data_IF_922415687894
#
_entry.id   IF_922415687894
#
_cell.length_a   1.000
_cell.length_b   1.000
_cell.length_c   1.000
_cell.angle_alpha   90.00
_cell.angle_beta   90.00
_cell.angle_gamma   90.00
#
_symmetry.space_group_name_H-M   'P 1'
#
loop_
_entity.id
_entity.type
_entity.pdbx_description
1 polymer ?
#
# COMPACT_ATOMS: atom_id res chain seq x y z
N UNK A 1 -30.42 8.52 11.86
CA UNK A 1 -29.66 8.48 13.28
C UNK A 1 -30.23 8.14 14.33
N UNK A 2 -29.49 6.60 14.88
CA UNK A 2 -29.72 5.64 15.78
C UNK A 2 -28.77 6.40 16.41
N UNK A 3 -28.99 6.60 18.19
CA UNK A 3 -28.08 6.62 19.23
C UNK A 3 -28.28 5.37 19.62
N UNK A 4 -26.64 4.78 19.93
CA UNK A 4 -26.30 3.76 20.27
C UNK A 4 -25.59 3.76 21.92
N UNK A 5 -25.73 3.18 23.25
CA UNK A 5 -25.11 3.58 24.34
C UNK A 5 -24.33 2.20 24.12
N UNK A 6 -22.46 2.43 23.87
CA UNK A 6 -21.86 1.37 23.33
C UNK A 6 -20.58 1.75 24.41
N UNK A 7 -19.91 1.25 25.56
CA UNK A 7 -18.72 1.21 26.58
C UNK A 7 -19.73 2.55 27.05
N UNK A 8 -21.08 2.73 27.84
CA UNK A 8 -20.68 4.11 28.19
C UNK A 8 -21.01 5.27 27.74
N UNK A 9 -20.75 4.95 26.17
CA UNK A 9 -21.14 6.55 25.49
C UNK A 9 -21.78 5.90 24.23
N UNK A 10 -22.43 7.49 24.53
CA UNK A 10 -23.95 7.54 23.13
C UNK A 10 -22.65 7.89 21.75
N UNK A 11 -22.90 7.18 21.26
CA UNK A 11 -22.19 6.79 19.50
C UNK A 11 -23.51 7.25 18.60
N UNK A 12 -23.86 8.05 17.83
CA UNK A 12 -24.90 8.49 16.72
C UNK A 12 -24.22 7.61 15.61
N UNK A 13 -25.50 6.40 15.31
CA UNK A 13 -24.89 5.96 13.88
C UNK A 13 -25.74 6.21 12.81
N UNK A 14 -25.73 6.39 11.53
CA UNK A 14 -27.11 6.73 10.25
C UNK A 14 -28.25 5.55 10.43
N UNK A 15 -27.98 4.41 10.50
CA UNK A 15 -28.69 3.63 10.63
C UNK A 15 -28.52 2.27 12.38
N UNK A 16 -29.83 1.20 11.94
CA UNK A 16 -29.76 0.41 12.75
C UNK A 16 -28.27 -0.94 12.59
N UNK A 17 -27.45 -0.55 13.68
CA UNK A 17 -26.17 -1.77 13.11
C UNK A 17 -26.48 -3.28 13.00
N UNK A 18 -25.56 -3.80 12.73
CA UNK A 18 -25.48 -5.61 13.05
C UNK A 18 -24.78 -5.47 13.84
N UNK A 19 -25.31 -6.95 14.85
CA UNK A 19 -23.99 -7.21 15.95
C UNK A 19 -22.65 -7.20 15.72
N UNK A 20 -22.41 -7.62 14.26
CA UNK A 20 -20.92 -7.61 13.96
C UNK A 20 -20.01 -6.02 13.73
N UNK A 21 -20.97 -4.88 13.97
CA UNK A 21 -20.74 -3.53 13.77
C UNK A 21 -20.51 -3.41 15.09
N UNK A 22 -21.94 -3.47 16.20
CA UNK A 22 -21.50 -3.23 17.34
C UNK A 22 -20.29 -3.88 18.39
N UNK A 23 -20.19 -4.91 18.02
CA UNK A 23 -19.20 -5.59 18.45
C UNK A 23 -17.37 -4.65 17.67
N UNK A 24 -17.70 -4.14 16.42
CA UNK A 24 -16.65 -3.66 15.94
C UNK A 24 -16.12 -2.47 16.71
N UNK A 25 -17.27 -1.04 16.87
CA UNK A 25 -17.66 -0.22 17.69
C UNK A 25 -17.15 -0.89 18.92
N UNK A 26 -17.12 -1.48 19.39
CA UNK A 26 -17.18 -1.82 20.88
C UNK A 26 -15.43 -1.74 21.40
N UNK A 27 -15.10 -2.58 20.36
CA UNK A 27 -13.14 -2.76 20.63
C UNK A 27 -13.09 -1.23 20.41
N UNK A 28 -12.90 -0.53 19.05
CA UNK A 28 -12.65 0.71 19.07
C UNK A 28 -12.46 1.96 20.20
N UNK A 29 -13.67 1.52 20.73
CA UNK A 29 -14.17 2.61 21.74
C UNK A 29 -13.18 1.83 23.18
N UNK A 30 -13.43 0.27 23.36
CA UNK A 30 -12.35 -0.12 24.17
C UNK A 30 -10.85 0.41 23.82
N UNK A 31 -10.42 0.16 22.82
CA UNK A 31 -8.86 0.21 22.81
C UNK A 31 -8.55 1.55 22.83
N UNK A 32 -9.43 2.56 22.33
CA UNK A 32 -9.33 4.52 23.07
C UNK A 32 -8.85 4.12 24.49
N UNK A 33 -10.01 3.77 25.27
CA UNK A 33 -10.55 4.03 26.29
C UNK A 33 -9.15 3.76 27.65
N UNK A 34 -8.42 2.21 26.81
CA UNK A 34 -7.72 1.42 27.13
C UNK A 34 -6.25 2.29 26.97
N UNK A 35 -6.10 2.88 26.02
CA UNK A 35 -4.81 3.68 24.98
C UNK A 35 -4.29 1.98 24.67
N UNK A 36 -4.62 1.21 24.32
CA UNK A 36 -4.08 0.10 23.90
C UNK A 36 -4.45 0.26 21.71
N UNK A 37 -3.37 -0.68 21.61
CA UNK A 37 -3.31 -1.24 19.90
C UNK A 37 -4.30 -2.29 19.80
N UNK A 38 -5.15 -1.52 18.52
CA UNK A 38 -5.96 -2.63 18.29
C UNK A 38 -5.47 -2.87 16.46
N UNK A 39 -5.98 -4.30 16.45
CA UNK A 39 -5.92 -5.08 14.95
C UNK A 39 -7.56 -5.52 15.29
N UNK A 40 -8.32 -4.92 13.93
CA UNK A 40 -9.42 -5.57 13.76
C UNK A 40 -9.83 -5.61 12.59
N UNK A 41 -10.40 -7.27 12.30
CA UNK A 41 -10.60 -7.86 11.40
C UNK A 41 -11.97 -7.78 10.99
N UNK A 42 -12.91 -7.65 9.81
CA UNK A 42 -14.23 -7.18 10.18
C UNK A 42 -14.31 -7.59 8.41
N UNK A 43 -15.44 -8.84 7.84
CA UNK A 43 -15.45 -9.71 6.20
C UNK A 43 -15.99 -8.09 5.56
N UNK A 44 -15.43 -7.42 4.32
CA UNK A 44 -15.55 -6.14 3.40
C UNK A 44 -16.93 -6.28 2.77
N UNK A 45 -17.62 -7.44 2.55
CA UNK A 45 -18.53 -7.77 1.97
C UNK A 45 -20.11 -8.63 2.55
N UNK A 46 -21.02 -8.00 3.32
CA UNK A 46 -21.93 -9.13 3.46
C UNK A 46 -22.75 -9.75 1.90
N UNK A 47 -22.43 -10.54 1.47
CA UNK A 47 -23.69 -11.42 0.41
C UNK A 47 -25.02 -11.37 0.61
N UNK A 48 -25.07 -10.37 1.50
CA UNK A 48 -26.72 -11.06 2.08
C UNK A 48 -27.47 -9.36 2.06
N UNK A 49 -27.06 -8.53 0.68
CA UNK A 49 -27.46 -6.98 0.80
C UNK A 49 -28.55 -6.66 -0.55
N UNK A 50 -30.08 -6.55 -0.47
CA UNK A 50 -30.68 -6.59 -1.28
C UNK A 50 -30.90 -5.06 -1.94
N UNK A 51 -29.59 -4.11 -1.55
CA UNK A 51 -29.33 -2.63 -1.55
C UNK A 51 -28.33 -2.20 -1.76
N UNK A 52 -27.62 -1.75 -3.17
CA UNK A 52 -26.38 -1.83 -3.43
C UNK A 52 -25.59 -0.62 -2.59
N UNK A 53 -26.56 0.51 -1.68
CA UNK A 53 -26.14 1.68 -1.07
C UNK A 53 -25.38 1.44 0.34
N UNK A 54 -25.12 -0.12 0.88
CA UNK A 54 -25.02 -0.31 2.22
C UNK A 54 -23.58 -1.73 2.51
N UNK A 55 -22.56 -1.53 1.24
CA UNK A 55 -21.84 -3.03 1.03
C UNK A 55 -20.43 -2.36 1.09
N UNK A 56 -20.11 -1.07 1.11
CA UNK A 56 -19.29 -0.11 0.92
C UNK A 56 -19.17 0.82 2.46
N UNK A 57 -20.24 0.97 3.58
CA UNK A 57 -19.85 1.83 4.38
C UNK A 57 -20.01 1.50 5.35
N UNK A 58 -20.17 -0.18 6.07
CA UNK A 58 -19.83 -0.17 7.23
C UNK A 58 -18.61 -0.07 7.91
N UNK A 59 -17.52 -0.30 7.83
CA UNK A 59 -15.97 -0.88 8.65
C UNK A 59 -16.14 0.51 8.75
N UNK A 60 -15.95 1.81 7.98
CA UNK A 60 -15.33 2.90 7.51
C UNK A 60 -15.96 3.71 8.38
N UNK A 61 -17.48 3.52 8.45
CA UNK A 61 -18.60 4.35 9.28
C UNK A 61 -18.19 3.96 10.43
N UNK A 62 -18.22 2.24 11.15
CA UNK A 62 -17.90 2.15 12.81
C UNK A 62 -16.98 2.95 12.98
N UNK A 63 -16.01 2.73 12.58
CA UNK A 63 -14.44 3.24 13.05
C UNK A 63 -14.86 5.15 13.32
N UNK A 64 -15.58 5.72 11.82
CA UNK A 64 -15.35 6.74 12.18
C UNK A 64 -16.61 7.59 13.43
N UNK A 65 -17.20 6.47 13.20
CA UNK A 65 -18.57 7.14 14.12
C UNK A 65 -17.73 6.24 15.67
N UNK A 66 -17.58 5.61 16.30
CA UNK A 66 -17.01 5.37 17.29
C UNK A 66 -16.19 6.29 18.06
N UNK A 67 -15.14 5.88 16.74
CA UNK A 67 -13.63 7.41 17.20
C UNK A 67 -14.04 8.84 17.63
N UNK A 68 -15.45 9.40 16.98
CA UNK A 68 -15.88 10.38 16.67
C UNK A 68 -16.50 11.06 18.41
N UNK A 69 -17.32 9.72 18.81
CA UNK A 69 -18.00 9.48 19.51
C UNK A 69 -16.83 9.58 20.71
N UNK A 70 -16.39 9.21 20.77
CA UNK A 70 -15.20 8.86 22.07
C UNK A 70 -14.75 10.27 21.85
N UNK A 71 -13.86 10.82 21.47
CA UNK A 71 -13.21 12.32 21.34
C UNK A 71 -14.31 13.35 21.34
N UNK A 72 -15.37 12.77 21.22
CA UNK A 72 -16.61 14.05 21.83
C UNK A 72 -16.77 14.11 23.21
N UNK A 73 -17.23 13.23 23.67
CA UNK A 73 -17.38 12.28 25.04
C UNK A 73 -15.63 12.50 25.85
N UNK A 74 -14.76 12.46 25.49
CA UNK A 74 -13.18 12.69 26.01
C UNK A 74 -13.14 14.22 26.39
N UNK A 75 -13.46 15.07 24.96
CA UNK A 75 -13.24 16.24 25.11
C UNK A 75 -14.39 16.93 26.36
N UNK A 76 -15.26 16.48 26.20
CA UNK A 76 -16.32 17.01 27.67
C UNK A 76 -15.76 16.67 28.92
N UNK A 77 -15.64 15.26 29.05
CA UNK A 77 -14.73 14.97 30.53
C UNK A 77 -13.77 15.84 30.84
N UNK A 78 -12.67 16.31 29.79
CA UNK A 78 -11.60 17.31 29.88
C UNK A 78 -12.19 18.81 30.09
N UNK A 79 -12.82 19.08 29.44
CA UNK A 79 -13.40 20.76 29.97
C UNK A 79 -13.99 20.97 31.32
N UNK A 80 -14.59 19.22 32.25
CA UNK A 80 -15.38 19.15 33.50
C UNK A 80 -14.46 19.17 34.15
N UNK A 81 -13.16 18.73 33.85
CA UNK A 81 -12.27 18.23 35.04
C UNK A 81 -11.73 19.62 35.35
N UNK A 82 -11.48 20.60 34.11
CA UNK A 82 -10.70 22.10 33.82
C UNK A 82 -11.66 22.96 35.11
N UNK A 83 -12.89 23.11 34.77
CA UNK A 83 -14.47 23.69 35.46
C UNK A 83 -14.39 23.36 36.91
N UNK A 84 -13.71 21.87 37.45
CA UNK A 84 -13.80 21.86 38.62
C UNK A 84 -12.79 21.93 39.37
N UNK A 85 -11.39 22.30 38.42
CA UNK A 85 -10.15 22.84 39.22
C UNK A 85 -9.99 24.22 39.37
N UNK A 86 -10.80 24.58 38.78
CA UNK A 86 -11.07 25.96 38.79
C UNK A 86 -10.08 26.99 38.44
N UNK A 87 -9.20 26.51 37.19
CA UNK A 87 -7.89 26.85 36.56
C UNK A 87 -8.65 28.16 35.35
N UNK A 88 -8.90 29.51 35.71
CA UNK A 88 -9.74 30.40 34.82
C UNK A 88 -8.28 31.21 33.94
N UNK A 89 -8.01 30.10 33.15
CA UNK A 89 -6.98 30.54 31.95
C UNK A 89 -7.32 31.00 30.76
N UNK A 90 -8.17 32.59 30.41
CA UNK A 90 -8.83 33.02 29.68
C UNK A 90 -7.20 33.10 28.51
N UNK A 91 -6.86 32.48 27.32
CA UNK A 91 -6.32 32.81 26.18
C UNK A 91 -6.60 31.56 25.18
N UNK A 92 -7.40 32.33 24.40
CA UNK A 92 -7.52 31.81 23.14
C UNK A 92 -5.75 31.62 22.18
N UNK A 93 -5.50 30.76 22.48
CA UNK A 93 -4.06 30.45 21.53
C UNK A 93 -4.29 30.38 20.08
N UNK A 94 -4.93 31.09 19.07
CA UNK A 94 -4.63 30.63 17.76
C UNK A 94 -3.29 30.11 17.34
N UNK A 95 -3.51 28.32 17.02
CA UNK A 95 -2.11 28.23 16.42
C UNK A 95 -2.18 28.00 15.19
N UNK A 96 -1.57 28.97 14.25
CA UNK A 96 -1.80 28.96 12.76
C UNK A 96 -0.66 27.45 12.47
N UNK A 97 -1.35 26.98 11.68
CA UNK A 97 -0.79 25.85 10.81
C UNK A 97 0.42 26.49 10.18
N UNK A 98 1.38 26.32 10.29
CA UNK A 98 2.47 25.98 9.74
C UNK A 98 3.69 24.57 10.18
N UNK A 99 3.52 23.85 9.27
CA UNK A 99 4.32 22.81 8.85
C UNK A 99 5.70 23.21 9.00
N UNK A 100 6.10 23.01 9.88
CA UNK A 100 7.26 23.33 10.24
C UNK A 100 8.26 21.57 10.53
N UNK A 101 9.21 21.14 10.26
CA UNK A 101 9.82 19.68 10.18
C UNK A 101 10.67 20.80 11.35
N UNK A 102 10.40 20.29 12.81
CA UNK A 102 11.27 20.97 13.88
C UNK A 102 12.05 19.73 14.69
N UNK A 103 13.04 20.15 14.02
CA UNK A 103 14.24 19.25 14.83
C UNK A 103 14.01 18.90 16.17
N UNK A 104 14.61 17.79 16.76
CA UNK A 104 14.77 17.85 18.29
C UNK A 104 15.61 18.88 18.54
N UNK A 105 15.45 19.54 20.14
CA UNK A 105 16.16 19.79 21.09
C UNK A 105 14.73 19.61 22.47
N UNK A 106 15.17 19.56 23.91
CA UNK A 106 15.06 20.03 24.65
C UNK A 106 13.61 18.98 25.52
N UNK A 107 13.88 17.68 26.31
CA UNK A 107 13.19 17.20 26.95
C UNK A 107 13.43 18.20 28.47
N UNK A 108 12.20 19.00 28.10
CA UNK A 108 11.60 19.35 29.65
C UNK A 108 10.48 18.78 30.06
N UNK A 109 10.67 17.53 31.08
CA UNK A 109 9.49 17.14 32.01
C UNK A 109 8.67 18.03 32.63
N UNK A 110 7.45 18.66 31.26
CA UNK A 110 6.33 19.30 31.97
C UNK A 110 5.28 18.35 32.10
N UNK A 111 4.59 18.20 33.04
CA UNK A 111 3.50 17.75 32.95
C UNK A 111 2.30 17.73 32.43
N UNK A 112 2.36 16.98 31.34
CA UNK A 112 1.45 17.36 30.25
C UNK A 112 -0.06 17.39 30.58
N UNK A 113 -1.03 18.25 30.66
CA UNK A 113 -2.25 18.08 31.04
C UNK A 113 -2.89 16.94 29.88
N UNK A 114 -3.66 16.46 30.19
CA UNK A 114 -4.16 15.56 29.18
C UNK A 114 -4.85 16.17 28.12
N UNK A 115 -4.55 16.23 26.47
CA UNK A 115 -4.79 17.31 25.83
C UNK A 115 -6.13 16.19 24.87
N UNK A 116 -6.90 17.12 23.96
CA UNK A 116 -7.61 16.10 23.45
C UNK A 116 -6.83 15.53 21.81
N UNK A 117 -6.89 14.49 21.98
CA UNK A 117 -6.10 13.75 20.95
C UNK A 117 -6.56 13.56 19.37
N UNK A 118 -4.77 13.88 18.60
CA UNK A 118 -5.55 14.15 17.24
C UNK A 118 -5.86 13.22 16.73
N UNK A 119 -6.85 12.61 15.60
CA UNK A 119 -6.98 11.57 14.74
C UNK A 119 -6.37 11.71 13.00
N UNK A 120 -5.05 10.93 12.86
CA UNK A 120 -4.56 10.66 11.75
C UNK A 120 -5.40 9.41 11.24
N UNK A 121 -6.15 9.73 10.03
CA UNK A 121 -6.78 8.51 9.03
C UNK A 121 -5.91 7.94 8.06
N UNK A 122 -5.27 7.22 7.83
CA UNK A 122 -4.39 6.47 7.06
C UNK A 122 -4.94 5.71 5.91
N UNK A 123 -4.58 5.90 4.72
CA UNK A 123 -5.01 4.51 3.83
C UNK A 123 -4.09 4.70 2.57
N UNK A 124 -4.48 3.16 1.48
CA UNK A 124 -3.46 2.83 0.50
C UNK A 124 -3.57 4.11 -0.80
N UNK A 125 -4.72 4.33 -0.82
CA UNK A 125 -5.21 5.28 -1.86
C UNK A 125 -5.68 6.59 -1.83
N UNK A 126 -5.86 7.32 -2.53
CA UNK A 126 -6.48 8.51 -2.52
C UNK A 126 -8.25 8.29 -2.99
N UNK A 127 -8.44 7.29 -3.48
CA UNK A 127 -9.78 6.72 -3.88
C UNK A 127 -10.30 6.18 -2.47
N UNK A 128 -10.10 5.49 -1.74
CA UNK A 128 -10.36 5.12 -0.36
C UNK A 128 -10.62 6.16 0.29
N UNK A 129 -9.31 7.25 0.42
CA UNK A 129 -9.58 8.53 1.10
C UNK A 129 -11.04 9.23 0.89
N UNK A 130 -10.84 9.34 -0.90
CA UNK A 130 -12.44 10.40 -0.98
C UNK A 130 -13.55 9.17 -0.41
N UNK A 131 -13.45 7.96 -0.58
CA UNK A 131 -14.39 7.24 0.20
C UNK A 131 -15.07 7.66 1.79
N UNK A 132 -13.74 8.11 2.58
CA UNK A 132 -13.90 8.06 4.00
C UNK A 132 -14.36 9.23 4.15
N UNK A 133 -13.82 10.37 3.35
CA UNK A 133 -14.44 12.25 3.31
C UNK A 133 -16.11 11.64 3.43
N UNK A 134 -16.60 10.71 2.24
CA UNK A 134 -18.02 10.68 1.64
C UNK A 134 -18.75 9.93 2.92
N UNK A 135 -18.02 9.29 3.32
CA UNK A 135 -18.77 8.61 4.81
C UNK A 135 -19.34 9.04 5.91
N UNK A 136 -17.77 10.12 5.79
CA UNK A 136 -17.40 11.07 6.97
C UNK A 136 -19.18 11.75 7.05
N UNK A 137 -19.36 12.22 5.79
CA UNK A 137 -20.56 13.48 5.54
C UNK A 137 -22.09 12.51 5.77
N UNK A 138 -22.03 11.55 5.99
CA UNK A 138 -23.15 10.72 6.51
C UNK A 138 -23.52 10.40 7.57
N UNK A 139 -22.30 10.56 8.91
CA UNK A 139 -22.73 10.93 10.15
C UNK A 139 -23.46 12.22 10.53
N UNK A 140 -23.41 12.15 12.03
CA UNK A 140 -24.36 13.48 12.30
C UNK A 140 -22.66 14.37 13.07
N UNK A 141 -21.30 13.71 12.57
CA UNK A 141 -20.09 14.61 13.08
C UNK A 141 -19.52 15.62 12.43
N UNK A 142 -19.18 16.49 12.82
CA UNK A 142 -18.51 17.71 12.18
C UNK A 142 -17.47 18.10 12.32
N UNK A 143 -16.07 16.87 13.04
CA UNK A 143 -14.96 17.35 13.05
C UNK A 143 -14.34 18.84 12.14
N UNK A 144 -13.50 18.97 12.30
CA UNK A 144 -12.03 19.77 11.36
C UNK A 144 -11.41 18.86 10.68
N UNK A 145 -11.45 18.54 9.72
CA UNK A 145 -10.41 18.17 8.97
C UNK A 145 -9.77 18.47 7.51
N UNK A 146 -8.89 17.87 7.65
CA UNK A 146 -7.51 18.45 6.72
C UNK A 146 -7.08 17.32 5.67
N UNK A 147 -7.02 16.77 4.83
CA UNK A 147 -6.94 15.60 3.63
C UNK A 147 -5.59 16.13 3.44
N UNK A 148 -4.21 15.49 3.59
CA UNK A 148 -3.02 15.71 3.22
C UNK A 148 -2.98 14.73 1.90
N UNK A 149 -2.70 15.71 0.37
CA UNK A 149 -2.88 15.42 -0.62
C UNK A 149 -1.05 14.21 -0.91
N UNK A 150 -1.40 13.62 -2.18
CA UNK A 150 0.53 13.24 -2.69
C UNK A 150 0.51 14.36 -3.65
N UNK A 151 2.15 13.99 -3.46
CA UNK A 151 2.87 15.19 -4.34
C UNK A 151 2.47 15.61 -5.76
N UNK A 152 1.86 14.25 -6.35
CA UNK A 152 0.80 14.38 -7.71
C UNK A 152 -0.22 15.02 -7.99
N UNK A 153 -0.92 16.15 -6.71
CA UNK A 153 -2.80 16.06 -6.38
C UNK A 153 -2.18 17.79 -5.97
N UNK A 154 -0.89 17.89 -5.09
CA UNK A 154 -0.99 18.72 -4.09
C UNK A 154 0.44 20.15 -4.48
N UNK A 155 1.64 19.21 -5.30
CA UNK A 155 2.67 19.98 -5.35
C UNK A 155 2.49 21.22 -6.07
N UNK A 156 2.61 22.28 -5.89
CA UNK A 156 2.55 23.54 -6.47
C UNK A 156 3.66 23.83 -7.54
N UNK A 157 4.58 22.31 -8.08
CA UNK A 157 5.78 22.50 -8.70
C UNK A 157 5.54 21.49 -9.88
N UNK A 158 5.37 22.24 -11.09
CA UNK A 158 4.65 21.51 -11.98
C UNK A 158 5.47 20.55 -12.88
N UNK A 159 6.93 20.56 -12.79
CA UNK A 159 7.51 19.37 -13.14
C UNK A 159 7.38 17.96 -12.35
N UNK A 160 7.30 18.04 -10.95
CA UNK A 160 7.39 17.32 -9.51
C UNK A 160 5.67 16.98 -9.98
N UNK A 161 4.92 17.43 -10.17
CA UNK A 161 3.29 17.00 -10.56
C UNK A 161 3.14 16.06 -11.42
N UNK A 162 4.01 16.30 -12.51
CA UNK A 162 4.01 15.38 -14.15
C UNK A 162 4.21 13.98 -14.05
N UNK A 163 5.47 13.84 -12.71
CA UNK A 163 5.83 12.50 -12.41
C UNK A 163 4.59 11.37 -11.79
N UNK A 164 4.87 10.31 -12.81
CA UNK A 164 3.79 9.65 -12.31
C UNK A 164 3.95 7.86 -11.98
N UNK A 165 3.96 7.32 -11.24
CA UNK A 165 4.19 5.62 -10.80
C UNK A 165 5.38 5.58 -10.03
N UNK A 166 6.16 4.34 -10.25
CA UNK A 166 7.88 3.71 -9.98
C UNK A 166 8.45 5.37 -9.96
N UNK A 167 8.38 6.43 -11.07
CA UNK A 167 9.37 7.17 -11.68
C UNK A 167 9.27 8.26 -10.53
N UNK A 168 7.80 8.73 -9.06
CA UNK A 168 7.88 8.98 -8.36
C UNK A 168 8.68 8.68 -7.33
N UNK A 169 9.19 6.79 -6.74
CA UNK A 169 10.19 6.74 -5.95
C UNK A 169 11.48 6.31 -6.76
N UNK A 170 11.52 6.44 -7.75
CA UNK A 170 12.71 6.21 -8.91
C UNK A 170 13.37 7.90 -9.86
N UNK A 171 13.07 8.70 -9.39
CA UNK A 171 13.96 10.05 -9.62
C UNK A 171 14.87 10.61 -9.39
N UNK A 172 15.00 9.48 -7.79
CA UNK A 172 16.31 10.29 -6.98
C UNK A 172 17.23 9.19 -7.19
N UNK A 173 17.53 8.37 -8.56
CA UNK A 173 18.71 7.79 -8.79
C UNK A 173 19.80 8.68 -9.06
N UNK A 174 20.86 8.84 -7.89
CA UNK A 174 21.73 9.24 -7.98
C UNK A 174 22.64 9.52 -9.48
N UNK A 175 22.43 9.80 -10.94
CA UNK A 175 23.13 9.70 -11.98
C UNK A 175 23.94 11.20 -11.35
N UNK A 176 25.51 10.61 -11.65
CA UNK A 176 26.46 11.88 -11.26
C UNK A 176 27.26 11.69 -10.19
N UNK A 177 27.42 10.68 -9.17
CA UNK A 177 28.36 10.85 -8.06
C UNK A 177 29.77 9.37 -8.86
N UNK A 178 30.83 10.11 -9.49
CA UNK A 178 31.74 8.92 -9.73
C UNK A 178 32.41 8.42 -7.68
N UNK A 179 31.68 7.36 -7.58
CA UNK A 179 32.46 6.31 -6.44
C UNK A 179 33.16 5.71 -6.86
N UNK A 180 34.24 6.35 -6.86
CA UNK A 180 35.68 5.47 -7.75
C UNK A 180 35.92 4.69 -6.50
N UNK A 181 35.47 3.49 -6.64
CA UNK A 181 35.17 2.17 -5.85
C UNK A 181 35.74 0.83 -6.68
N UNK A 182 36.82 -0.01 -6.40
CA UNK A 182 36.71 -1.39 -7.00
C UNK A 182 36.47 -2.22 -6.33
N UNK A 183 35.10 -2.76 -6.14
CA UNK A 183 34.32 -3.67 -6.21
C UNK A 183 33.87 -4.59 -6.85
N UNK A 184 34.53 -5.42 -7.59
CA UNK A 184 33.96 -6.05 -8.69
C UNK A 184 33.34 -7.94 -8.02
N UNK A 185 31.79 -7.45 -7.53
CA UNK A 185 30.83 -8.24 -7.46
C UNK A 185 29.98 -7.80 -7.30
N UNK A 186 28.45 -8.32 -7.90
CA UNK A 186 27.15 -7.98 -6.84
C UNK A 186 27.01 -8.70 -5.86
N UNK A 187 27.53 -8.12 -4.89
CA UNK A 187 27.43 -8.66 -3.39
C UNK A 187 27.07 -7.99 -2.22
N UNK A 188 25.38 -8.21 -1.68
CA UNK A 188 24.68 -7.81 -0.67
C UNK A 188 25.66 -8.24 0.31
N UNK A 189 25.26 -6.64 1.34
CA UNK A 189 26.10 -6.64 2.46
C UNK A 189 25.07 -6.34 3.89
N UNK A 190 25.58 -6.44 4.77
CA UNK A 190 24.89 -6.20 6.00
C UNK A 190 24.04 -4.89 6.03
N UNK A 191 23.13 -4.59 7.06
CA UNK A 191 22.87 -2.96 7.02
C UNK A 191 24.01 -2.26 7.42
N UNK A 192 24.76 -2.64 8.56
CA UNK A 192 25.92 -1.65 8.87
C UNK A 192 26.70 -1.22 8.12
N UNK A 193 26.95 -1.93 6.95
CA UNK A 193 28.00 -1.29 5.83
C UNK A 193 27.20 -0.25 5.49
N UNK A 194 26.42 0.63 5.16
CA UNK A 194 26.27 1.81 5.72
C UNK A 194 27.01 2.36 6.06
N UNK A 195 27.26 2.31 7.35
CA UNK A 195 27.81 3.23 8.03
C UNK A 195 29.39 3.33 8.12
N UNK A 196 29.87 2.29 7.44
CA UNK A 196 31.17 2.15 6.65
C UNK A 196 31.89 2.79 5.64
N UNK A 197 30.52 2.82 5.26
CA UNK A 197 30.48 3.28 3.38
C UNK A 197 30.80 4.73 4.29
N UNK A 198 29.77 5.22 4.37
CA UNK A 198 29.63 6.60 4.82
C UNK A 198 30.94 7.39 5.72
N UNK A 199 31.22 6.58 6.06
CA UNK A 199 32.90 6.91 6.96
C UNK A 199 33.91 7.43 6.31
N UNK A 200 34.02 6.75 4.91
CA UNK A 200 35.00 6.77 4.30
C UNK A 200 34.73 8.56 3.83
N UNK A 201 33.51 8.92 3.45
CA UNK A 201 33.55 10.26 3.35
C UNK A 201 33.41 11.45 4.52
N UNK A 202 33.89 10.73 5.74
CA UNK A 202 33.83 11.47 7.22
C UNK A 202 31.97 12.04 7.66
N UNK A 203 31.18 11.35 7.14
CA UNK A 203 29.98 11.37 7.27
C UNK A 203 29.71 10.31 7.96
N UNK A 204 29.72 10.53 9.80
CA UNK A 204 28.57 9.79 10.80
C UNK A 204 27.87 10.21 11.63
N UNK A 205 27.05 9.59 12.35
CA UNK A 205 26.27 9.99 13.79
C UNK A 205 26.85 11.48 14.11
N UNK A 206 27.90 11.81 14.40
CA UNK A 206 28.31 13.35 14.85
C UNK A 206 28.39 14.44 14.07
N UNK A 207 28.58 14.12 12.74
CA UNK A 207 29.02 14.92 11.79
C UNK A 207 28.04 14.97 10.63
N UNK A 208 27.06 14.05 10.36
CA UNK A 208 25.94 14.25 9.31
C UNK A 208 24.72 15.21 9.71
N UNK A 209 24.99 15.58 10.84
CA UNK A 209 24.03 17.21 11.15
C UNK A 209 24.19 18.04 10.55
N UNK A 210 25.55 18.35 10.74
CA UNK A 210 26.32 19.29 9.57
C UNK A 210 26.24 19.13 8.22
N UNK A 211 26.37 18.50 8.17
CA UNK A 211 26.13 18.13 6.37
C UNK A 211 24.60 18.12 5.87
N UNK A 212 23.58 17.53 6.63
CA UNK A 212 22.44 17.91 6.42
C UNK A 212 21.87 19.36 6.62
N UNK A 213 22.55 20.09 7.73
CA UNK A 213 22.10 21.80 7.79
C UNK A 213 22.92 22.61 6.07
N UNK A 214 24.06 21.79 6.03
CA UNK A 214 24.76 22.75 4.33
C UNK A 214 23.87 22.10 3.63
N UNK A 215 23.29 21.22 3.65
CA UNK A 215 22.19 20.67 2.20
C UNK A 215 21.16 21.57 2.23
N UNK A 216 20.40 21.86 3.42
CA UNK A 216 19.54 22.81 3.71
C UNK A 216 19.54 24.28 3.19
N UNK A 217 20.68 24.94 3.73
CA UNK A 217 21.24 26.14 3.12
C UNK A 217 21.53 26.10 1.70
N UNK A 218 22.11 25.16 1.09
CA UNK A 218 22.08 25.38 -0.53
C UNK A 218 20.79 24.80 -1.19
N UNK A 219 20.20 24.17 -0.18
CA UNK A 219 18.22 23.96 -1.08
C UNK A 219 17.71 25.47 -0.94
N UNK A 220 17.51 26.06 0.38
CA UNK A 220 17.25 27.58 0.35
C UNK A 220 18.08 28.29 -0.86
N UNK A 221 19.26 28.34 -0.95
CA UNK A 221 19.99 29.39 -1.78
C UNK A 221 19.35 29.16 -3.65
N UNK A 222 19.31 27.68 -3.42
CA UNK A 222 18.91 27.38 -4.72
C UNK A 222 18.03 27.51 -5.73
N UNK A 223 16.95 27.66 -4.40
CA UNK A 223 15.33 27.63 -4.92
C UNK A 223 15.07 29.57 -4.79
N UNK A 224 15.82 30.26 -4.38
CA UNK A 224 16.00 31.94 -4.69
C UNK A 224 16.80 32.10 -6.02
N UNK A 225 16.96 31.45 -7.23
CA UNK A 225 17.08 31.58 -8.25
C UNK A 225 16.35 30.43 -9.13
N UNK A 226 15.87 31.05 -10.48
CA UNK A 226 15.28 30.74 -11.22
C UNK A 226 15.45 29.36 -12.40
N UNK A 227 16.38 29.14 -12.13
CA UNK A 227 16.84 27.56 -13.15
C UNK A 227 17.48 26.38 -12.67
N UNK A 228 17.13 26.29 -11.02
CA UNK A 228 17.71 25.65 -9.86
C UNK A 228 17.07 24.57 -9.31
N UNK A 229 15.40 24.24 -10.07
CA UNK A 229 14.57 23.09 -9.58
C UNK A 229 14.93 21.87 -9.34
N UNK A 230 15.79 21.51 -10.16
CA UNK A 230 16.35 19.98 -11.00
C UNK A 230 17.39 19.94 -9.73
N UNK A 231 17.94 20.99 -9.56
CA UNK A 231 19.43 20.39 -8.12
C UNK A 231 18.81 20.37 -6.57
N UNK A 232 18.32 21.13 -6.63
CA UNK A 232 17.46 21.58 -5.60
C UNK A 232 16.93 19.99 -5.26
N UNK A 233 16.00 19.24 -5.83
CA UNK A 233 15.27 17.97 -6.10
C UNK A 233 16.01 16.91 -6.02
N UNK A 234 17.76 16.85 -6.20
CA UNK A 234 18.52 15.81 -6.07
C UNK A 234 18.93 16.31 -4.36
N UNK A 235 18.94 16.91 -4.11
CA UNK A 235 19.64 17.84 -2.77
C UNK A 235 18.78 17.11 -1.74
N UNK A 236 17.29 17.51 -1.97
CA UNK A 236 16.37 17.26 -0.92
C UNK A 236 16.23 15.56 -0.70
N UNK A 237 16.69 15.08 -1.86
CA UNK A 237 16.33 13.57 -1.56
C UNK A 237 17.82 13.02 -0.73
N UNK A 238 18.78 13.61 -1.39
CA UNK A 238 20.09 13.42 0.12
C UNK A 238 19.78 13.69 0.89
N UNK A 239 19.58 14.50 1.58
CA UNK A 239 19.09 15.12 2.91
C UNK A 239 17.88 14.25 3.38
N UNK A 240 17.04 13.64 2.55
CA UNK A 240 16.05 12.59 3.03
C UNK A 240 16.71 11.40 3.80
N UNK A 241 17.57 11.06 2.42
CA UNK A 241 18.10 9.52 2.22
C UNK A 241 19.15 9.73 3.96
N UNK A 242 19.71 10.65 3.87
CA UNK A 242 21.02 11.08 5.02
C UNK A 242 20.22 11.02 6.34
N UNK A 243 19.51 11.59 6.73
CA UNK A 243 18.57 12.13 7.90
C UNK A 243 17.29 10.90 8.32
N UNK A 244 17.60 9.87 7.20
CA UNK A 244 17.14 8.69 7.60
C UNK A 244 17.81 7.11 8.27
N UNK A 245 19.33 7.29 7.33
CA UNK A 245 20.74 6.67 7.72
C UNK A 245 20.87 6.86 9.17
N UNK A 246 20.95 8.55 9.32
CA UNK A 246 21.94 9.07 10.91
C UNK A 246 21.22 9.47 11.33
N UNK A 247 19.38 9.22 11.70
CA UNK A 247 18.54 9.74 12.70
C UNK A 247 18.75 9.19 14.21
N UNK A 248 19.36 8.11 14.31
CA UNK A 248 19.23 7.38 15.85
C UNK A 248 20.21 6.49 15.83
N UNK A 249 21.46 6.35 16.53
CA UNK A 249 22.35 5.64 16.27
C UNK A 249 21.92 3.99 17.34
N UNK A 250 21.58 4.25 18.19
CA UNK A 250 20.70 3.24 19.04
C UNK A 250 19.51 2.43 18.29
N UNK A 251 18.82 3.28 17.50
CA UNK A 251 17.48 2.77 17.13
C UNK A 251 17.97 1.61 15.99
N UNK A 252 19.13 2.17 14.99
CA UNK A 252 19.89 1.69 14.03
C UNK A 252 20.68 0.30 14.50
N UNK A 253 21.27 0.51 15.49
CA UNK A 253 21.59 -0.74 16.10
C UNK A 253 20.60 -1.99 16.59
N UNK A 254 19.66 -1.49 16.87
CA UNK A 254 18.94 -2.39 17.07
C UNK A 254 17.85 -2.94 15.84
N UNK A 255 17.90 -2.82 14.68
CA UNK A 255 17.30 -2.62 13.38
C UNK A 255 18.39 -3.27 12.80
N UNK A 256 19.86 -3.58 12.82
CA UNK A 256 20.54 -3.82 11.99
C UNK A 256 20.14 -5.09 11.11
N UNK A 257 19.84 -6.30 11.58
CA UNK A 257 19.07 -7.15 11.19
C UNK A 257 17.97 -7.22 10.37
N UNK A 258 17.38 -6.09 10.67
CA UNK A 258 16.38 -5.99 9.84
C UNK A 258 16.59 -5.49 8.06
N UNK A 259 17.72 -4.87 7.74
CA UNK A 259 17.88 -3.59 7.11
C UNK A 259 19.33 -4.74 5.75
N UNK A 260 19.27 -4.48 4.32
CA UNK A 260 20.45 -5.00 3.90
C UNK A 260 20.55 -3.78 2.67
N UNK A 261 22.12 -3.68 2.51
CA UNK A 261 22.72 -2.93 2.00
C UNK A 261 22.90 -4.00 0.59
N UNK A 262 22.40 -3.23 -0.82
CA UNK A 262 22.97 -3.89 -2.18
C UNK A 262 23.29 -3.06 -3.22
N UNK A 263 24.57 -3.28 -3.53
CA UNK A 263 25.23 -2.55 -4.59
C UNK A 263 24.72 -2.87 -6.23
N UNK A 264 24.52 -2.27 -7.18
CA UNK A 264 24.40 -3.00 -8.47
C UNK A 264 25.17 -1.39 -9.52
N UNK A 265 26.33 -2.02 -10.49
CA UNK A 265 26.52 -1.21 -11.61
C UNK A 265 25.09 -1.16 -12.42
N UNK A 266 24.49 -1.10 -12.90
CA UNK A 266 23.45 -0.96 -13.92
C UNK A 266 23.91 -0.23 -15.18
N UNK A 267 23.60 -0.73 -16.95
CA UNK A 267 23.96 -0.17 -17.70
C UNK A 267 22.72 0.46 -18.12
N UNK A 268 22.62 1.87 -17.89
CA UNK A 268 21.61 2.17 -18.88
C UNK A 268 21.77 2.36 -20.06
N UNK A 269 20.98 1.28 -20.61
CA UNK A 269 21.16 1.82 -21.88
C UNK A 269 19.88 3.13 -22.26
N UNK A 270 19.73 3.96 -22.47
CA UNK A 270 18.70 4.98 -22.81
C UNK A 270 17.96 4.32 -24.30
N UNK A 271 17.02 3.32 -23.81
CA UNK A 271 16.22 3.30 -25.03
C UNK A 271 14.98 4.11 -24.54
N UNK A 272 14.57 4.98 -25.43
CA UNK A 272 13.32 5.72 -25.66
C UNK A 272 11.66 4.82 -25.51
N UNK A 273 11.12 4.70 -24.35
CA UNK A 273 10.27 3.63 -24.15
C UNK A 273 8.84 4.54 -25.03
N UNK A 274 8.80 5.34 -25.61
CA UNK A 274 7.80 5.80 -26.88
C UNK A 274 8.20 6.54 -27.82
N UNK A 275 8.54 5.82 -28.84
CA UNK A 275 8.36 6.38 -29.83
C UNK A 275 7.98 5.37 -31.11
N UNK A 276 6.97 5.63 -32.19
CA UNK A 276 6.65 4.87 -33.30
C UNK A 276 8.04 4.08 -33.94
N UNK A 277 8.53 3.68 -34.14
CA UNK A 277 9.49 2.50 -34.79
C UNK A 277 9.49 3.12 -36.25
N UNK A 278 9.62 4.09 -37.19
CA UNK A 278 9.84 4.43 -38.46
C UNK A 278 10.86 4.93 -38.89
N UNK A 279 11.90 4.20 -39.44
CA UNK A 279 13.12 4.35 -40.49
C UNK A 279 14.48 5.18 -39.35
N UNK A 280 15.45 4.13 -39.55
CA UNK A 280 16.77 4.09 -39.31
C UNK A 280 17.69 5.48 -39.24
N UNK A 281 17.94 5.60 -38.34
CA UNK A 281 19.13 6.63 -37.82
C UNK A 281 19.81 5.89 -36.45
N UNK A 282 20.93 4.98 -37.12
CA UNK A 282 21.81 4.60 -35.95
C UNK A 282 22.65 5.76 -35.56
N UNK A 283 22.08 6.20 -34.46
CA UNK A 283 22.48 7.33 -33.14
C UNK A 283 23.48 6.30 -32.25
N UNK A 284 24.86 6.17 -32.34
CA UNK A 284 25.34 5.70 -31.33
C UNK A 284 25.65 6.50 -29.98
N UNK A 285 24.37 5.85 -29.15
CA UNK A 285 24.03 6.58 -27.81
C UNK A 285 25.69 6.07 -26.93
N UNK A 286 26.18 6.58 -26.34
CA UNK A 286 27.09 6.12 -25.44
C UNK A 286 26.59 5.73 -24.48
N UNK A 287 26.61 4.44 -23.95
CA UNK A 287 26.08 3.68 -22.84
C UNK A 287 26.81 4.42 -21.56
N UNK A 288 25.75 4.92 -20.82
CA UNK A 288 26.03 5.59 -19.35
C UNK A 288 26.20 4.44 -18.59
N UNK A 289 27.04 4.04 -17.79
CA UNK A 289 27.24 2.81 -16.55
C UNK A 289 26.47 3.77 -15.43
N UNK A 290 25.47 3.44 -14.61
CA UNK A 290 24.45 4.12 -13.53
C UNK A 290 25.16 3.21 -12.38
N UNK A 291 25.85 3.84 -11.20
CA UNK A 291 25.62 2.95 -10.14
C UNK A 291 24.66 3.03 -9.24
N UNK A 292 24.00 2.14 -8.72
CA UNK A 292 22.85 1.92 -8.13
C UNK A 292 23.33 1.44 -6.46
N UNK A 293 22.68 2.59 -5.77
CA UNK A 293 23.17 2.07 -4.52
C UNK A 293 21.96 2.04 -3.52
N UNK A 294 21.58 0.85 -3.15
CA UNK A 294 20.29 0.62 -2.54
C UNK A 294 20.16 0.07 -1.09
N UNK A 295 19.53 0.57 -0.14
CA UNK A 295 19.39 0.29 1.21
C UNK A 295 18.08 0.31 1.33
N UNK A 296 17.90 -1.02 2.15
CA UNK A 296 16.77 -1.79 2.26
C UNK A 296 16.22 -2.76 3.36
N UNK A 297 14.85 -1.99 3.73
CA UNK A 297 14.52 -2.19 5.14
C UNK A 297 13.43 -3.26 4.41
N UNK A 298 14.13 -4.28 4.93
CA UNK A 298 12.82 -5.53 5.00
C UNK A 298 11.73 -6.17 6.07
N UNK A 299 12.12 -4.80 7.04
CA UNK A 299 10.88 -5.22 8.67
C UNK A 299 10.28 -4.18 8.86
N UNK A 300 9.00 -4.39 8.59
CA UNK A 300 7.80 -2.69 8.50
C UNK A 300 7.91 -2.14 10.29
N UNK A 301 8.20 -3.43 11.12
CA UNK A 301 8.34 -3.10 12.28
C UNK A 301 8.99 -1.79 12.94
N UNK A 302 10.12 -1.50 11.65
CA UNK A 302 11.10 -0.99 12.19
C UNK A 302 10.20 0.38 11.79
N UNK A 303 9.42 0.71 11.48
CA UNK A 303 8.61 2.35 11.36
C UNK A 303 7.68 1.89 12.56
N UNK A 304 6.90 0.78 12.75
CA UNK A 304 6.03 1.15 13.96
C UNK A 304 6.33 0.77 15.21
N UNK A 305 7.62 0.61 15.29
CA UNK A 305 8.54 0.97 16.75
C UNK A 305 8.68 2.62 16.57
N UNK A 306 9.17 3.60 16.01
CA UNK A 306 9.57 4.38 15.42
C UNK A 306 8.01 5.44 15.87
N UNK A 307 6.89 5.10 15.29
CA UNK A 307 5.59 5.88 15.39
C UNK A 307 5.30 5.46 17.12
N UNK A 308 5.60 4.26 17.45
CA UNK A 308 5.28 4.16 19.15
C UNK A 308 6.12 4.99 20.00
N UNK A 309 7.19 5.47 19.33
CA UNK A 309 8.11 6.11 20.55
C UNK A 309 7.25 7.66 20.77
N UNK A 310 6.82 8.17 19.49
CA UNK A 310 6.02 9.65 19.96
C UNK A 310 4.98 10.06 20.31
N UNK A 311 5.01 9.04 21.47
CA UNK A 311 3.81 9.43 22.47
C UNK A 311 2.33 9.48 22.13
N UNK A 312 2.19 7.91 21.13
CA UNK A 312 0.80 7.88 20.66
C UNK A 312 0.05 7.19 21.50
N UNK A 313 -0.98 7.97 20.84
CA UNK A 313 -2.39 7.60 21.78
C UNK A 313 -2.81 6.06 21.97
N UNK A 314 -3.05 5.82 20.58
CA UNK A 314 -2.96 4.10 20.33
C UNK A 314 -2.91 4.12 18.39
N UNK A 315 -2.77 2.79 18.14
CA UNK A 315 -2.81 2.57 16.74
C UNK A 315 -3.98 1.80 16.27
N UNK A 316 -4.50 2.18 15.61
CA UNK A 316 -5.61 1.16 15.03
C UNK A 316 -5.81 0.49 13.67
N UNK A 317 -5.29 -0.79 13.33
CA UNK A 317 -5.31 -1.52 12.46
C UNK A 317 -6.50 -1.76 11.97
N UNK A 318 -6.89 -1.75 10.71
CA UNK A 318 -8.40 -2.00 10.38
C UNK A 318 -8.09 -2.94 8.74
N UNK A 319 -8.43 -4.07 8.62
CA UNK A 319 -8.96 -4.76 7.23
C UNK A 319 -10.12 -5.58 7.25
N UNK A 320 -9.82 -6.35 6.22
CA UNK A 320 -11.22 -7.53 5.95
C UNK A 320 -10.35 -8.49 5.53
N UNK A 321 -9.19 -8.60 5.43
CA UNK A 321 -8.28 -9.77 4.86
C UNK A 321 -7.31 -9.67 5.94
N UNK A 322 -7.45 -9.60 7.21
CA UNK A 322 -6.05 -9.12 8.13
C UNK A 322 -5.86 -10.80 8.75
N UNK A 323 -7.01 -11.68 9.25
CA UNK A 323 -7.10 -12.78 9.25
C UNK A 323 -6.41 -13.88 8.42
N UNK A 324 -5.02 -15.02 8.74
CA UNK A 324 -5.14 -14.86 10.46
C UNK A 324 -3.99 -13.82 11.34
N UNK A 325 -4.42 -13.52 12.15
CA UNK A 325 -3.69 -11.97 12.76
C UNK A 325 -2.57 -12.13 12.82
N UNK A 326 -2.32 -13.43 13.70
CA UNK A 326 -0.79 -13.19 14.75
C UNK A 326 0.33 -13.42 13.69
N UNK A 327 0.45 -13.48 12.20
CA UNK A 327 1.37 -13.65 11.26
C UNK A 327 1.41 -11.92 11.19
N UNK A 328 0.41 -11.29 10.96
CA UNK A 328 0.78 -9.77 10.86
C UNK A 328 1.25 -9.38 11.65
N UNK A 329 0.44 -9.78 12.91
CA UNK A 329 1.24 -8.78 14.35
C UNK A 329 3.04 -8.91 14.84
N UNK A 330 3.18 -10.30 14.41
CA UNK A 330 4.50 -10.74 14.29
C UNK A 330 5.00 -9.56 13.05
N UNK A 331 4.86 -9.35 12.27
CA UNK A 331 5.61 -8.83 11.31
C UNK A 331 5.78 -7.28 11.06
N UNK A 332 4.69 -6.89 12.27
CA UNK A 332 4.41 -5.22 12.67
C UNK A 332 5.49 -5.01 13.71
N UNK A 333 5.81 -5.96 14.44
CA UNK A 333 6.76 -5.98 15.48
C UNK A 333 6.26 -4.75 16.36
N UNK A 334 5.08 -5.00 16.61
CA UNK A 334 4.21 -4.44 18.25
C UNK A 334 3.08 -4.83 18.45
N UNK A 335 2.76 -4.72 19.38
CA UNK A 335 1.55 -5.33 20.19
C UNK A 335 0.01 -5.02 19.80
N UNK A 336 -0.81 -5.75 19.48
CA UNK A 336 -2.02 -5.58 19.59
C UNK A 336 -2.99 -6.75 20.37
N UNK A 337 -2.93 -5.92 21.98
CA UNK A 337 -3.92 -6.30 22.99
C UNK A 337 -5.72 -6.43 22.22
N UNK A 338 -6.04 -5.73 21.72
CA UNK A 338 -7.51 -5.38 21.63
C UNK A 338 -7.07 -6.07 20.13
N UNK A 339 -7.99 -7.63 19.73
CA UNK A 339 -8.16 -7.83 18.65
C UNK A 339 -9.46 -8.32 18.68
N UNK A 340 -9.80 -8.30 17.13
CA UNK A 340 -11.26 -8.55 17.12
C UNK A 340 -11.26 -9.88 15.07
N UNK A 341 -11.85 -11.31 14.68
CA UNK A 341 -11.59 -11.06 13.99
C UNK A 341 -13.49 -12.01 13.97
N UNK A 342 -13.90 -11.52 13.02
CA UNK A 342 -15.61 -11.58 12.44
C UNK A 342 -15.55 -12.46 11.92
N UNK A 343 -16.58 -13.80 12.12
CA UNK A 343 -16.70 -14.49 11.44
C UNK A 343 -17.05 -14.33 10.09
N UNK A 344 -16.45 -15.10 8.84
CA UNK A 344 -17.41 -14.65 7.67
C UNK A 344 -19.46 -14.84 7.65
N UNK A 345 -19.69 -13.92 6.92
CA UNK A 345 -21.26 -13.73 6.77
C UNK A 345 -21.58 -14.43 5.65
N UNK A 346 -20.91 -15.52 5.12
CA UNK A 346 -21.39 -16.33 3.78
C UNK A 346 -21.41 -17.28 4.68
N UNK A 347 -22.50 -18.27 4.59
CA UNK A 347 -22.44 -19.39 4.74
C UNK A 347 -22.07 -20.11 3.63
N UNK A 348 -22.08 -21.35 4.06
CA UNK A 348 -20.86 -22.52 3.47
C UNK A 348 -21.29 -22.96 2.16
N UNK A 349 -22.54 -23.17 2.27
CA UNK A 349 -23.26 -23.53 0.78
C UNK A 349 -23.41 -22.74 -0.37
N UNK A 350 -23.12 -20.97 0.17
CA UNK A 350 -22.89 -20.37 -0.74
C UNK A 350 -21.67 -19.61 -1.58
N UNK A 351 -20.54 -20.36 -1.13
CA UNK A 351 -19.15 -20.21 -1.37
C UNK A 351 -18.55 -21.63 -1.68
N UNK A 352 -18.55 -22.26 -2.82
CA UNK A 352 -17.44 -23.83 -2.16
C UNK A 352 -16.03 -23.37 -2.34
N UNK A 353 -15.05 -23.98 -1.70
CA UNK A 353 -13.52 -23.99 -1.55
C UNK A 353 -12.98 -24.97 -1.82
N UNK A 354 -12.04 -25.24 -3.14
CA UNK A 354 -11.52 -26.55 -3.04
C UNK A 354 -9.96 -26.45 -3.58
N UNK A 355 -9.21 -27.40 -3.60
CA UNK A 355 -7.91 -27.91 -4.03
C UNK A 355 -7.72 -28.75 -5.43
N UNK A 356 -7.36 -28.28 -6.66
CA UNK A 356 -7.24 -28.97 -7.92
C UNK A 356 -6.03 -29.71 -8.08
N UNK A 357 -5.72 -30.68 -7.39
CA UNK A 357 -4.35 -31.20 -7.16
C UNK A 357 -4.05 -31.32 -9.06
N UNK A 358 -4.66 -32.55 -9.40
CA UNK A 358 -4.76 -33.21 -10.46
C UNK A 358 -5.73 -32.44 -11.86
N UNK A 359 -4.89 -32.89 -13.18
CA UNK A 359 -5.34 -31.77 -14.04
C UNK A 359 -6.58 -33.54 -15.00
N UNK A 360 -6.92 -33.20 -15.86
CA UNK A 360 -8.20 -33.88 -16.64
C UNK A 360 -7.14 -34.89 -16.87
N UNK A 361 -6.11 -35.00 -17.02
CA UNK A 361 -5.52 -36.03 -18.14
C UNK A 361 -4.75 -36.92 -16.79
N UNK A 362 -4.63 -36.93 -15.26
CA UNK A 362 -4.34 -37.54 -14.28
C UNK A 362 -2.67 -37.19 -13.98
N UNK A 363 -2.00 -35.82 -14.49
CA UNK A 363 -1.50 -35.13 -14.25
C UNK A 363 -1.04 -34.39 -13.17
N UNK A 364 -0.11 -34.42 -12.07
CA UNK A 364 -0.17 -33.68 -11.24
C UNK A 364 -0.09 -31.64 -12.00
N UNK A 365 -1.00 -30.65 -11.09
CA UNK A 365 -0.58 -29.27 -11.59
C UNK A 365 0.23 -28.67 -10.40
N UNK A 366 1.36 -28.93 -11.46
CA UNK A 366 2.53 -28.56 -9.80
C UNK A 366 2.88 -26.83 -10.50
N UNK A 367 2.87 -25.67 -10.22
CA UNK A 367 3.59 -24.49 -10.73
C UNK A 367 4.44 -24.13 -9.64
N UNK A 368 5.43 -25.13 -9.57
CA UNK A 368 6.84 -24.51 -8.40
C UNK A 368 7.57 -24.40 -9.77
N UNK A 369 8.80 -23.23 -9.82
CA UNK A 369 9.68 -23.04 -10.49
C UNK A 369 10.47 -23.79 -11.67
N UNK A 370 10.31 -25.17 -10.88
CA UNK A 370 11.21 -26.64 -11.75
C UNK A 370 10.01 -26.64 -12.63
N UNK A 371 8.75 -26.84 -12.37
CA UNK A 371 7.47 -26.97 -13.51
C UNK A 371 6.72 -26.34 -14.55
N UNK A 372 7.08 -25.11 -13.72
CA UNK A 372 5.85 -23.99 -14.09
C UNK A 372 5.66 -23.90 -15.71
N UNK A 373 7.37 -24.16 -16.19
CA UNK A 373 7.47 -23.47 -17.91
C UNK A 373 7.49 -25.19 -18.21
N UNK A 374 7.17 -26.33 -18.17
CA UNK A 374 7.44 -27.69 -18.81
C UNK A 374 5.92 -27.75 -19.65
N UNK A 375 6.53 -28.11 -20.70
CA UNK A 375 5.19 -28.23 -21.86
C UNK A 375 4.18 -29.29 -20.83
N UNK A 376 4.22 -30.07 -20.40
CA UNK A 376 3.02 -31.15 -19.65
C UNK A 376 2.45 -30.43 -18.76
N UNK A 377 2.97 -29.28 -17.91
CA UNK A 377 1.90 -28.70 -16.85
C UNK A 377 1.19 -27.76 -18.11
N UNK A 378 2.15 -26.82 -18.65
CA UNK A 378 0.55 -25.90 -19.13
C UNK A 378 -0.03 -26.40 -19.98
N UNK A 379 0.09 -27.98 -20.87
CA UNK A 379 -0.97 -28.39 -21.53
C UNK A 379 -2.04 -28.95 -20.89
N UNK A 380 -1.60 -29.31 -19.48
CA UNK A 380 -2.66 -29.56 -18.19
C UNK A 380 -3.58 -28.73 -18.12
N UNK A 381 -2.54 -27.55 -17.11
CA UNK A 381 -3.62 -26.37 -16.85
C UNK A 381 -4.76 -26.16 -18.04
N UNK A 382 -4.20 -25.47 -19.15
CA UNK A 382 -5.02 -25.30 -19.77
C UNK A 382 -6.08 -26.08 -20.65
N UNK A 383 -6.03 -28.07 -20.76
CA UNK A 383 -7.09 -28.75 -20.76
C UNK A 383 -7.95 -28.63 -19.19
N UNK A 384 -7.83 -28.51 -18.27
CA UNK A 384 -8.49 -28.41 -16.80
C UNK A 384 -9.11 -27.05 -17.15
N UNK A 385 -8.33 -25.92 -17.79
CA UNK A 385 -9.32 -24.28 -17.62
C UNK A 385 -10.34 -24.61 -18.44
N UNK A 386 -9.96 -25.55 -19.72
CA UNK A 386 -11.28 -25.92 -20.70
C UNK A 386 -12.16 -26.87 -20.34
N UNK A 387 -12.60 -27.10 -19.00
CA UNK A 387 -13.12 -28.33 -18.28
C UNK A 387 -14.17 -27.20 -17.52
N UNK A 388 -13.18 -25.83 -16.84
CA UNK A 388 -14.09 -24.91 -15.63
C UNK A 388 -14.59 -23.85 -16.89
N UNK A 389 -14.37 -24.17 -18.22
CA UNK A 389 -15.20 -23.06 -19.12
C UNK A 389 -16.46 -23.73 -19.67
N UNK A 390 -16.57 -25.05 -19.86
CA UNK A 390 -17.64 -25.98 -19.61
C UNK A 390 -19.14 -25.44 -18.39
N UNK A 391 -18.24 -25.59 -17.75
CA UNK A 391 -19.16 -25.68 -16.39
C UNK A 391 -19.61 -24.79 -15.93
N UNK A 392 -18.70 -23.73 -15.54
CA UNK A 392 -18.59 -22.16 -15.23
C UNK A 392 -19.75 -21.45 -15.67
N UNK A 393 -21.35 -21.14 -15.20
CA UNK A 393 -22.12 -19.96 -16.18
C UNK A 393 -21.51 -18.84 -16.26
N UNK A 394 -21.65 -17.24 -17.05
CA UNK A 394 -21.90 -16.44 -17.24
C UNK A 394 -19.97 -16.29 -17.12
N UNK A 395 -19.70 -15.74 -16.11
CA UNK A 395 -18.23 -15.56 -15.99
C UNK A 395 -16.84 -16.46 -15.44
N UNK A 396 -15.96 -16.36 -15.99
CA UNK A 396 -14.78 -16.84 -14.97
C UNK A 396 -13.19 -16.36 -14.33
N UNK A 397 -12.79 -15.81 -14.04
CA UNK A 397 -12.24 -15.00 -13.42
C UNK A 397 -10.46 -16.40 -13.20
N UNK A 398 -9.73 -15.96 -13.93
CA UNK A 398 -8.50 -17.08 -13.76
C UNK A 398 -7.48 -16.14 -13.63
N UNK A 399 -6.46 -16.02 -12.55
CA UNK A 399 -5.62 -15.57 -11.74
C UNK A 399 -4.33 -16.33 -12.21
N UNK A 400 -3.28 -15.81 -12.29
CA UNK A 400 -1.77 -15.95 -13.19
C UNK A 400 -0.62 -14.90 -11.36
N UNK A 401 0.26 -16.05 -11.00
CA UNK A 401 0.90 -15.54 -10.27
C UNK A 401 2.10 -14.35 -10.80
N UNK A 402 2.25 -14.25 -12.11
CA UNK A 402 3.03 -13.30 -12.59
C UNK A 402 2.57 -13.07 -14.30
N UNK A 403 2.43 -11.86 -15.14
CA UNK A 403 2.26 -11.45 -16.76
C UNK A 403 3.14 -12.58 -16.88
N UNK A 404 4.48 -12.75 -16.71
CA UNK A 404 5.36 -14.27 -17.66
C UNK A 404 4.77 -15.42 -17.71
N UNK A 405 4.22 -15.94 -16.33
CA UNK A 405 3.55 -17.25 -16.83
C UNK A 405 2.02 -17.04 -17.61
N UNK A 406 1.02 -15.94 -17.60
CA UNK A 406 -0.13 -15.69 -17.96
C UNK A 406 0.67 -15.85 -19.62
N UNK A 407 1.63 -15.04 -19.65
CA UNK A 407 1.72 -14.91 -21.46
C UNK A 407 2.38 -16.53 -21.95
N UNK A 408 3.33 -16.81 -21.25
CA UNK A 408 4.09 -17.91 -21.55
C UNK A 408 2.34 -19.54 -21.86
N UNK A 409 1.55 -19.38 -20.69
CA UNK A 409 0.50 -20.33 -20.80
C UNK A 409 -0.30 -19.69 -22.29
N UNK A 410 -0.57 -19.03 -22.39
CA UNK A 410 -1.94 -18.00 -23.23
C UNK A 410 -1.02 -18.77 -24.66
N UNK A 411 0.47 -18.10 -24.74
CA UNK A 411 1.20 -18.26 -26.40
C UNK A 411 1.15 -20.15 -25.97
N UNK A 412 1.65 -20.74 -25.67
CA UNK A 412 1.31 -22.15 -25.47
C UNK A 412 -0.25 -22.94 -25.85
N UNK A 413 -1.21 -22.15 -25.29
CA UNK A 413 -2.09 -22.98 -25.50
C UNK A 413 -2.94 -22.34 -26.95
N UNK A 414 -2.14 -20.87 -27.91
CA UNK A 414 -2.82 -20.62 -29.16
C UNK A 414 -2.14 -22.04 -29.99
N UNK A 415 -0.70 -22.41 -29.80
CA UNK A 415 -0.11 -23.64 -30.38
C UNK A 415 -0.71 -24.73 -30.96
N UNK A 416 -1.33 -24.97 -31.94
CA UNK A 416 -1.85 -26.42 -31.48
C UNK A 416 -1.16 -27.84 -31.61
N UNK A 417 -0.88 -28.96 -30.95
CA UNK A 417 -0.07 -30.13 -30.83
C UNK A 417 0.10 -30.28 -32.04
N UNK A 418 1.71 -30.77 -31.85
CA UNK A 418 2.01 -31.44 -33.26
C UNK A 418 2.01 -32.80 -33.74
N UNK A 419 1.19 -32.97 -34.74
CA UNK A 419 0.61 -34.32 -35.44
C UNK A 419 -1.10 -34.63 -35.44
N UNK A 420 -1.12 -33.54 -34.39
CA UNK A 420 -3.09 -33.62 -34.28
C UNK A 420 -3.95 -32.37 -35.25
N UNK A 421 -4.72 -33.06 -36.45
CA UNK A 421 -5.88 -31.83 -36.72
C UNK A 421 -6.72 -30.97 -35.43
N UNK A 422 -6.55 -31.51 -34.28
CA UNK A 422 -7.35 -30.99 -33.06
C UNK A 422 -7.17 -29.53 -33.09
N UNK A 423 -8.06 -28.87 -32.70
CA UNK A 423 -8.13 -27.10 -32.42
C UNK A 423 -7.37 -27.29 -31.07
N UNK A 424 -6.51 -26.13 -30.98
CA UNK A 424 -5.64 -25.53 -29.80
C UNK A 424 -6.42 -25.22 -28.73
N UNK A 425 -5.85 -25.41 -27.58
CA UNK A 425 -6.67 -25.38 -26.28
C UNK A 425 -7.15 -23.59 -26.14
N UNK A 426 -6.19 -22.89 -26.71
CA UNK A 426 -7.25 -21.26 -26.74
C UNK A 426 -8.64 -21.40 -27.85
N UNK A 427 -8.42 -21.92 -28.43
CA UNK A 427 -9.85 -21.93 -29.49
C UNK A 427 -11.12 -22.52 -29.15
N UNK A 428 -10.71 -24.23 -27.93
CA UNK A 428 -11.15 -24.59 -27.59
C UNK A 428 -12.28 -23.84 -26.13
N UNK A 429 -11.15 -23.13 -25.44
CA UNK A 429 -11.50 -21.73 -24.93
C UNK A 429 -12.67 -20.90 -25.16
N UNK A 430 -12.07 -20.50 -26.14
CA UNK A 430 -12.85 -19.35 -26.88
C UNK A 430 -14.17 -19.88 -27.46
N UNK A 431 -14.77 -20.93 -28.18
CA UNK A 431 -15.64 -22.03 -28.69
C UNK A 431 -16.81 -21.61 -27.18
N UNK A 432 -16.53 -21.50 -26.16
CA UNK A 432 -17.01 -22.24 -24.86
C UNK A 432 -17.39 -20.67 -24.19
N UNK A 433 -15.94 -19.54 -24.03
CA UNK A 433 -16.30 -18.37 -23.46
C UNK A 433 -15.63 -17.13 -24.18
N UNK A 434 -16.21 -15.90 -24.59
CA UNK A 434 -15.16 -14.99 -24.97
C UNK A 434 -14.17 -14.67 -24.16
N UNK A 435 -12.71 -14.67 -24.50
CA UNK A 435 -11.44 -14.35 -23.94
C UNK A 435 -10.73 -13.19 -23.84
N UNK A 436 -10.79 -12.91 -22.86
CA UNK A 436 -10.24 -11.47 -22.19
C UNK A 436 -8.78 -11.50 -21.52
N UNK A 437 -7.53 -10.75 -21.63
CA UNK A 437 -6.37 -11.13 -20.90
C UNK A 437 -6.06 -9.48 -20.49
N UNK A 438 -5.79 -9.41 -19.25
CA UNK A 438 -5.01 -8.31 -19.11
C UNK A 438 -3.68 -7.71 -19.60
N UNK A 439 -3.75 -6.83 -19.88
CA UNK A 439 -2.92 -5.98 -20.41
C UNK A 439 -1.77 -5.22 -19.39
N UNK A 440 -0.52 -5.66 -19.56
CA UNK A 440 0.53 -4.76 -19.09
C UNK A 440 0.42 -3.31 -19.20
N UNK A 441 -0.01 -2.37 -19.80
CA UNK A 441 -0.53 -0.79 -20.19
C UNK A 441 -1.15 -0.75 -18.93
N UNK A 442 -1.49 0.77 -18.51
CA UNK A 442 -2.50 1.85 -17.87
C UNK A 442 -3.48 1.63 -18.59
N UNK A 443 -3.01 2.24 -19.86
CA UNK A 443 -4.77 2.97 -20.94
C UNK A 443 -5.39 1.60 -21.12
N UNK A 444 -5.04 0.50 -21.54
CA UNK A 444 -6.28 -0.13 -21.70
C UNK A 444 -7.23 -1.27 -20.90
N UNK A 445 -6.38 -1.38 -19.67
CA UNK A 445 -7.09 -1.57 -18.53
C UNK A 445 -8.13 -2.01 -18.39
N UNK A 446 -8.47 -0.47 -18.27
CA UNK A 446 -10.10 0.57 -17.94
C UNK A 446 -11.16 -0.72 -19.24
N UNK A 447 -10.85 -0.32 -20.33
CA UNK A 447 -11.68 -0.74 -21.35
C UNK A 447 -12.13 -2.21 -21.51
N UNK A 448 -10.69 -3.12 -21.47
CA UNK A 448 -10.90 -4.46 -21.33
C UNK A 448 -11.52 -5.18 -20.23
N UNK A 449 -11.83 -4.38 -18.85
CA UNK A 449 -12.62 -4.98 -17.75
C UNK A 449 -13.83 -4.39 -17.92
N UNK A 450 -14.17 -3.50 -18.66
CA UNK A 450 -15.68 -2.98 -18.82
C UNK A 450 -16.29 -3.61 -19.80
N UNK A 451 -15.54 -4.23 -21.25
CA UNK A 451 -15.79 -5.10 -22.44
C UNK A 451 -15.60 -6.50 -21.54
N UNK A 452 -15.33 -6.78 -20.72
CA UNK A 452 -15.40 -8.11 -20.00
C UNK A 452 -16.97 -7.83 -19.57
N UNK A 453 -17.47 -6.83 -18.61
CA UNK A 453 -18.43 -6.85 -17.87
C UNK A 453 -19.99 -7.01 -18.75
N UNK A 454 -19.52 -6.04 -19.82
CA UNK A 454 -20.55 -6.19 -20.69
C UNK A 454 -20.55 -7.91 -21.24
N UNK A 455 -19.76 -8.31 -22.03
CA UNK A 455 -20.11 -9.65 -22.37
C UNK A 455 -20.39 -10.59 -21.63
N UNK A 456 -20.17 -10.28 -19.90
CA UNK A 456 -20.93 -11.17 -18.75
C UNK A 456 -22.32 -11.43 -18.81
N UNK A 457 -23.13 -10.17 -19.11
CA UNK A 457 -23.99 -9.59 -19.34
C UNK A 457 -25.26 -9.99 -20.77
N UNK A 458 -24.23 -9.51 -21.91
CA UNK A 458 -25.08 -10.00 -22.87
C UNK A 458 -25.09 -11.21 -23.50
N UNK A 459 -23.66 -11.63 -23.56
CA UNK A 459 -23.42 -13.23 -24.16
C UNK A 459 -23.58 -14.45 -23.28
N UNK A 460 -24.88 -14.88 -24.12
CA UNK A 460 -25.41 -16.36 -23.36
C UNK A 460 -24.27 -17.25 -23.02
N UNK A 461 -22.88 -17.34 -23.60
CA UNK A 461 -22.05 -17.73 -23.05
C UNK A 461 -20.96 -17.84 -22.15
N UNK A 462 -21.29 -16.44 -21.89
CA UNK A 462 -20.56 -15.72 -21.36
C UNK A 462 -18.93 -15.03 -21.31
N UNK A 463 -17.82 -14.82 -20.57
CA UNK A 463 -16.98 -14.41 -20.69
C UNK A 463 -15.46 -15.09 -19.71
N UNK A 464 -14.45 -15.33 -20.32
CA UNK A 464 -13.53 -15.53 -19.37
C UNK A 464 -12.26 -14.59 -19.43
N UNK A 465 -11.67 -14.39 -17.95
CA UNK A 465 -11.03 -13.21 -18.00
C UNK A 465 -10.03 -14.03 -17.34
N UNK A 466 -8.36 -13.58 -17.82
CA UNK A 466 -6.97 -14.07 -17.65
C UNK A 466 -6.69 -12.96 -17.42
N UNK A 467 -6.22 -12.87 -15.58
CA UNK A 467 -5.55 -12.04 -15.02
C UNK A 467 -4.03 -12.10 -13.69
N UNK A 468 -3.60 -10.96 -13.50
CA UNK A 468 -2.25 -11.25 -12.75
C UNK A 468 -2.83 -10.61 -11.03
N UNK A 469 -2.89 -11.82 -10.15
CA UNK A 469 -2.61 -11.93 -8.84
C UNK A 469 -2.62 -10.64 -8.27
N UNK A 470 -1.26 -9.90 -8.49
CA UNK A 470 -0.55 -8.47 -8.24
C UNK A 470 -0.60 -7.32 -9.46
N UNK A 471 -1.61 -7.50 -10.32
CA UNK A 471 -2.21 -7.41 -11.08
C UNK A 471 -2.84 -5.74 -11.18
N UNK A 472 -3.78 -5.42 -11.92
CA UNK A 472 -4.93 -3.95 -12.15
C UNK A 472 -5.46 -4.55 -11.54
N UNK A 473 -6.40 -5.97 -11.65
CA UNK A 473 -7.79 -6.60 -11.62
C UNK A 473 -7.13 -6.35 -10.39
N UNK A 474 -8.13 -5.68 -9.07
CA UNK A 474 -8.44 -6.39 -7.80
C UNK A 474 -10.13 -6.63 -8.00
N UNK A 475 -10.62 -7.67 -6.97
CA UNK A 475 -11.82 -8.40 -7.01
C UNK A 475 -12.49 -7.31 -5.80
#
# INVERSE_FOLDING_TARGET
MVTLEICGIPVEFPFQPYDSQLIYMEKVILSLTSKQNAILESPTGTGKVRSIEQLLSSKTLCLLCATLAWRRQFTKMLQRSKRVNGINGSTAAKRSATLAYEGYDNVKEESESPQVPRIIYSSRTHSQLKQVVQELKNTSYRPSVAVLGSREHLCVHDKVSQLKGTQQNLTYGFDEFVLLLCCSALDSQPGEYIFEFFQQFNVNFETCPLVLNMIEEIIDVANAGNDSQRASSKLDAMLSFLGTIFRNKEQHLKVNLAVEVHYEIGIISNVPTNAPRLFNAVRKNKAATTRVFNYWCFHPGVAFREICTNNIHNVILTSGTLSPLDTTIKELGIDFPVRLENSHVVDSDQVWVGVVGTGVTGKRLNSSYNFRSTDAYLLELGNTIVNFTRLVPHGLLVFFPSYSILEESVERWQRPAVGESSSSIWNRIVQQKQAFVEPRGRVDFKAVVDEYHEAITDNPKGAVFFAVCRGKVRL
#
